data_IF_855914246225
#
_entry.id   IF_855914246225
#
_cell.length_a   1.000
_cell.length_b   1.000
_cell.length_c   1.000
_cell.angle_alpha   90.00
_cell.angle_beta   90.00
_cell.angle_gamma   90.00
#
_symmetry.space_group_name_H-M   'P 1'
#
loop_
_entity.id
_entity.type
_entity.pdbx_description
1 polymer ?
#
# COMPACT_ATOMS: atom_id res chain seq x y z
N UNK A 1 -1.75 8.73 -21.39
CA UNK A 1 -0.91 8.81 -20.06
C UNK A 1 -1.84 7.48 -19.37
N UNK A 2 -1.20 6.47 -19.66
CA UNK A 2 -1.25 5.31 -18.60
C UNK A 2 -1.47 5.58 -17.41
N UNK A 3 -2.20 4.52 -16.42
CA UNK A 3 -1.98 5.29 -15.10
C UNK A 3 -0.71 3.96 -13.94
N UNK A 4 -0.54 3.03 -15.53
CA UNK A 4 0.92 2.03 -14.96
C UNK A 4 1.99 2.75 -15.28
N UNK A 5 1.95 3.57 -16.59
CA UNK A 5 3.57 4.18 -16.53
C UNK A 5 4.55 5.93 -15.42
N UNK A 6 2.65 6.03 -14.62
CA UNK A 6 2.47 6.61 -13.76
C UNK A 6 3.74 6.12 -12.03
N UNK A 7 3.02 4.78 -11.53
CA UNK A 7 3.39 3.59 -11.09
C UNK A 7 5.06 4.52 -10.08
N UNK A 8 6.63 4.22 -11.05
CA UNK A 8 7.39 5.03 -10.92
C UNK A 8 7.60 6.16 -9.73
N UNK A 9 6.44 7.32 -10.41
CA UNK A 9 6.55 8.64 -9.50
C UNK A 9 5.82 8.64 -8.85
N UNK A 10 4.62 7.50 -8.05
CA UNK A 10 3.89 7.75 -7.42
C UNK A 10 4.72 7.95 -5.47
N UNK A 11 4.20 8.10 -4.88
CA UNK A 11 4.50 7.89 -3.19
C UNK A 11 4.24 6.83 -2.91
N UNK A 12 4.99 6.34 -1.66
CA UNK A 12 4.56 5.16 -1.35
C UNK A 12 3.46 4.99 -0.76
N UNK A 13 2.76 6.18 -0.02
CA UNK A 13 1.70 6.54 0.39
C UNK A 13 0.29 6.23 -0.76
N UNK A 14 0.48 6.70 -1.83
CA UNK A 14 -0.50 6.77 -3.27
C UNK A 14 -0.77 5.38 -3.77
N UNK A 15 0.98 4.77 -3.90
CA UNK A 15 0.71 3.54 -3.86
C UNK A 15 0.23 2.22 -2.89
N UNK A 16 -0.06 2.37 -2.16
CA UNK A 16 -0.63 1.56 -1.30
C UNK A 16 -1.88 1.87 -1.05
N UNK A 17 -2.39 3.32 -1.09
CA UNK A 17 -3.86 3.44 -1.77
C UNK A 17 -4.14 2.83 -2.85
N UNK A 18 -3.63 3.00 -4.07
CA UNK A 18 -3.79 2.37 -5.46
C UNK A 18 -3.82 1.11 -5.23
N UNK A 19 -2.78 -0.14 -4.37
CA UNK A 19 -3.41 -1.40 -4.24
C UNK A 19 -4.42 -1.79 -3.61
N UNK A 20 -4.35 -0.87 -2.47
CA UNK A 20 -5.97 -0.89 -1.94
C UNK A 20 -7.46 -0.99 -2.52
N UNK A 21 -7.47 0.19 -3.05
CA UNK A 21 -8.38 0.20 -3.97
C UNK A 21 -8.48 -0.85 -5.22
N UNK A 22 -7.28 -1.17 -6.11
CA UNK A 22 -7.44 -2.03 -7.18
C UNK A 22 -7.79 -3.32 -6.62
N UNK A 23 -7.74 -4.00 -5.38
CA UNK A 23 -7.81 -4.80 -4.72
C UNK A 23 -9.36 -5.25 -4.00
N UNK A 24 -9.63 -4.27 -3.78
CA UNK A 24 -11.50 -3.69 -3.68
C UNK A 24 -12.33 -3.65 -4.80
N UNK A 25 -11.64 -3.03 -5.82
CA UNK A 25 -12.22 -3.11 -7.19
C UNK A 25 -12.26 -4.63 -7.71
N UNK A 26 -10.99 -5.28 -7.54
CA UNK A 26 -11.04 -6.79 -8.52
C UNK A 26 -12.07 -7.89 -7.50
N UNK A 27 -12.86 -7.07 -6.80
CA UNK A 27 -12.85 -8.18 -5.21
C UNK A 27 -15.18 -7.70 -5.59
N UNK A 28 -15.20 -6.29 -5.72
CA UNK A 28 -16.64 -5.78 -5.37
C UNK A 28 -16.79 -4.89 -6.11
N UNK A 29 -15.98 -4.84 -7.50
CA UNK A 29 -16.62 -3.91 -8.53
C UNK A 29 -17.82 -4.36 -9.55
N UNK A 30 -18.01 -3.41 -10.31
CA UNK A 30 -18.57 -4.00 -11.83
C UNK A 30 -17.77 -4.30 -12.61
N UNK A 31 -18.47 -5.23 -13.28
CA UNK A 31 -17.73 -6.87 -14.05
C UNK A 31 -16.14 -5.73 -15.07
N UNK A 32 -16.65 -4.89 -15.38
CA UNK A 32 -15.28 -4.00 -16.53
C UNK A 32 -14.61 -3.10 -15.00
N UNK A 33 -14.99 -2.93 -13.97
CA UNK A 33 -13.21 -2.77 -13.06
C UNK A 33 -13.23 -3.70 -12.13
N UNK A 34 -13.71 -4.70 -12.27
CA UNK A 34 -12.88 -5.94 -11.92
C UNK A 34 -11.81 -6.71 -12.97
N UNK A 35 -12.45 -6.24 -14.09
CA UNK A 35 -11.23 -6.46 -15.32
C UNK A 35 -10.45 -5.56 -15.42
N UNK A 36 -10.44 -4.47 -15.28
CA UNK A 36 -9.51 -3.47 -14.91
C UNK A 36 -8.77 -3.37 -13.73
N UNK A 37 -8.97 -4.39 -12.83
CA UNK A 37 -8.23 -4.09 -11.62
C UNK A 37 -7.45 -4.97 -11.84
N UNK A 38 -8.27 -6.54 -12.08
CA UNK A 38 -6.86 -7.87 -12.44
C UNK A 38 -5.98 -7.89 -13.59
N UNK A 39 -6.56 -6.76 -14.69
CA UNK A 39 -5.01 -6.31 -15.55
C UNK A 39 -3.97 -5.69 -14.75
N UNK A 40 -4.81 -4.98 -13.86
CA UNK A 40 -3.40 -3.90 -13.57
C UNK A 40 -2.75 -4.30 -12.30
N UNK A 41 -3.72 -4.81 -11.30
CA UNK A 41 -2.75 -5.58 -9.75
C UNK A 41 -1.96 -6.19 -10.57
N UNK A 42 -1.18 -7.07 -11.09
CA UNK A 42 0.37 -7.57 -11.24
C UNK A 42 1.32 -6.67 -11.38
N UNK A 43 1.08 -5.49 -12.09
CA UNK A 43 2.19 -3.96 -12.39
C UNK A 43 2.64 -3.50 -11.50
N UNK A 44 1.01 -3.14 -10.13
CA UNK A 44 1.19 -2.26 -9.13
C UNK A 44 1.90 -3.25 -7.59
N UNK A 45 1.34 -4.68 -7.86
CA UNK A 45 2.49 -5.47 -6.61
C UNK A 45 3.51 -4.96 -7.20
N UNK A 46 4.29 -5.61 -8.26
CA UNK A 46 5.81 -5.92 -8.78
C UNK A 46 6.49 -4.38 -8.18
N UNK A 47 5.75 -3.34 -8.58
CA UNK A 47 6.19 -1.84 -8.18
C UNK A 47 6.74 -2.10 -6.43
N UNK A 48 5.29 -2.48 -6.03
CA UNK A 48 5.60 -2.73 -4.47
C UNK A 48 6.77 -3.31 -4.00
N UNK A 49 6.93 -4.29 -4.86
CA UNK A 49 7.99 -5.24 -4.53
C UNK A 49 9.32 -4.98 -4.36
N UNK A 50 9.50 -4.04 -5.74
CA UNK A 50 10.77 -3.58 -5.90
C UNK A 50 10.87 -2.42 -5.32
N UNK A 51 9.88 -1.51 -4.83
CA UNK A 51 10.27 -0.33 -4.03
C UNK A 51 10.38 -0.92 -2.51
N UNK A 52 10.05 -2.18 -2.04
CA UNK A 52 10.47 -2.91 -1.22
C UNK A 52 12.11 -3.26 -0.71
N UNK A 53 12.61 -3.76 -2.07
CA UNK A 53 14.01 -4.39 -2.25
C UNK A 53 15.01 -3.19 -2.44
N UNK A 54 14.57 -2.10 -3.03
CA UNK A 54 15.21 -1.08 -3.06
C UNK A 54 15.40 -0.50 -1.87
N UNK A 55 14.37 -0.73 -0.83
CA UNK A 55 14.69 0.33 0.42
C UNK A 55 15.14 -0.68 1.42
N UNK A 56 16.79 -0.06 1.79
CA UNK A 56 17.57 -0.98 2.72
C UNK A 56 16.70 -1.05 4.16
N UNK A 57 16.60 -2.29 4.27
CA UNK A 57 15.83 -2.65 5.38
C UNK A 57 16.18 -1.84 7.07
N UNK A 58 15.25 -0.75 6.79
CA UNK A 58 15.69 -0.09 8.09
C UNK A 58 14.97 -0.94 8.92
N UNK A 59 16.41 -0.96 9.96
CA UNK A 59 15.72 -1.78 11.05
C UNK A 59 15.44 -0.77 11.78
N UNK A 60 14.58 -1.36 12.35
CA UNK A 60 13.40 -0.72 13.49
C UNK A 60 14.41 -0.45 14.61
N UNK A 61 13.89 0.84 15.13
CA UNK A 61 14.21 0.94 16.60
C UNK A 61 13.03 0.53 17.13
N UNK A 62 13.86 -0.76 18.02
CA UNK A 62 13.35 -1.32 19.49
C UNK A 62 13.12 -0.19 20.03
N UNK A 63 12.11 0.67 20.36
CA UNK A 63 12.20 1.84 21.63
C UNK A 63 10.79 2.41 21.43
N UNK A 64 10.18 2.44 22.12
CA UNK A 64 9.99 1.36 23.28
C UNK A 64 8.75 0.99 23.91
N UNK A 65 8.15 -0.08 24.54
CA UNK A 65 6.90 -0.03 25.16
C UNK A 65 7.15 0.63 27.04
N UNK A 66 6.56 1.54 27.07
CA UNK A 66 6.84 2.10 28.50
C UNK A 66 6.07 3.09 28.32
N UNK A 67 4.72 3.26 29.19
CA UNK A 67 4.09 2.87 30.43
C UNK A 67 2.98 3.05 30.14
N UNK A 68 1.24 2.15 30.99
CA UNK A 68 0.29 2.50 31.48
C UNK A 68 0.36 4.26 32.22
N UNK A 69 -0.92 4.87 32.08
CA UNK A 69 -1.36 5.88 32.69
C UNK A 69 -2.32 6.22 32.58
N UNK A 70 -3.54 5.37 32.46
CA UNK A 70 -4.89 5.59 32.92
C UNK A 70 -4.76 6.03 34.51
N UNK A 71 -4.60 6.88 35.14
CA UNK A 71 -4.56 8.01 36.87
C UNK A 71 -6.40 7.93 36.85
N UNK A 72 -6.80 6.90 37.62
CA UNK A 72 -8.22 7.20 38.26
C UNK A 72 -7.95 8.28 39.20
N UNK A 73 -9.47 9.59 39.19
CA UNK A 73 -9.21 10.35 39.83
C UNK A 73 -10.60 11.16 39.67
N UNK A 74 -11.61 11.21 40.88
CA UNK A 74 -12.34 10.82 42.11
C UNK A 74 -13.68 11.27 41.93
#
# INVERSE_FOLDING_TARGET
>A
MDMLEKLPAMTDADLGTLVSNAERLAQNGTAKQQQAAQAMLPAIQAEVVRRRDLKPAKRAPRGGRKAAAGVKVA
#
